data_IF_159814916911
#
_entry.id   IF_159814916911
#
_cell.length_a   1.000
_cell.length_b   1.000
_cell.length_c   1.000
_cell.angle_alpha   90.00
_cell.angle_beta   90.00
_cell.angle_gamma   90.00
#
_symmetry.space_group_name_H-M   'P 1'
#
loop_
_entity.id
_entity.type
_entity.pdbx_description
1 polymer ?
#
# COMPACT_ATOMS: atom_id res chain seq x y z
N UNK A 1 -5.65 6.64 18.78
CA UNK A 1 -6.03 6.08 17.01
C UNK A 1 -5.47 4.97 16.67
N UNK A 2 -6.00 4.24 16.11
CA UNK A 2 -5.90 2.77 15.21
C UNK A 2 -5.03 2.42 14.15
N UNK A 3 -4.36 1.97 13.96
CA UNK A 3 -3.29 1.78 12.77
C UNK A 3 -4.33 -0.03 11.98
N UNK A 4 -3.99 -0.21 11.35
CA UNK A 4 -4.55 -1.34 10.40
C UNK A 4 -3.47 -1.51 9.19
N UNK A 5 -2.98 -2.89 8.97
CA UNK A 5 -2.07 -3.12 8.02
C UNK A 5 -2.55 -4.34 7.95
N UNK A 6 -2.71 -4.83 6.65
CA UNK A 6 -2.19 -5.94 5.48
C UNK A 6 -1.50 -6.35 5.34
N UNK A 7 -1.04 -8.05 5.86
CA UNK A 7 0.09 -8.84 5.88
C UNK A 7 -0.48 -9.87 4.36
N UNK A 8 0.65 -10.29 3.78
CA UNK A 8 0.17 -11.19 3.18
C UNK A 8 1.18 -11.48 1.95
N UNK A 9 1.48 -12.18 0.96
CA UNK A 9 1.76 -12.33 -0.46
C UNK A 9 1.16 -11.18 -1.71
N UNK A 10 2.10 -11.09 -2.26
CA UNK A 10 2.20 -10.46 -3.50
C UNK A 10 0.91 -10.57 -4.26
N UNK A 11 0.02 -9.59 -5.00
CA UNK A 11 -1.23 -10.31 -5.80
C UNK A 11 -2.31 -10.58 -4.57
N UNK A 12 -2.52 -10.83 -3.62
CA UNK A 12 -3.59 -11.17 -2.84
C UNK A 12 -4.54 -9.88 -2.49
N UNK A 13 -4.91 -9.43 -3.03
CA UNK A 13 -5.52 -7.68 -3.20
C UNK A 13 -5.56 -6.66 -1.75
N UNK A 14 -4.87 -6.71 -1.51
CA UNK A 14 -4.18 -6.26 0.24
C UNK A 14 -4.16 -4.43 -0.41
N UNK A 15 -3.64 -4.20 -0.90
CA UNK A 15 -3.66 -2.95 -1.67
C UNK A 15 -5.03 -2.49 -2.19
N UNK A 16 -6.19 -3.40 -2.54
CA UNK A 16 -7.16 -3.13 -3.20
C UNK A 16 -8.08 -3.01 -1.88
N UNK A 17 -7.99 -4.08 -0.71
CA UNK A 17 -8.91 -3.79 -0.13
C UNK A 17 -8.52 -2.32 0.96
N UNK A 18 -7.04 -2.42 1.24
CA UNK A 18 -7.05 -1.14 2.01
C UNK A 18 -7.69 0.31 1.30
N UNK A 19 -7.30 0.09 0.00
CA UNK A 19 -8.32 1.61 -0.29
C UNK A 19 -9.40 1.27 -0.40
N UNK A 20 -10.25 0.23 -0.84
CA UNK A 20 -11.71 0.46 -0.52
C UNK A 20 -12.13 0.69 0.95
N UNK A 21 -11.31 -0.06 2.18
CA UNK A 21 -11.75 0.08 3.37
C UNK A 21 -11.44 2.00 3.99
N UNK A 22 -10.55 2.49 3.34
CA UNK A 22 -10.03 3.55 3.75
C UNK A 22 -11.10 4.73 2.92
N UNK A 23 -11.66 4.04 1.90
CA UNK A 23 -13.11 4.86 1.43
C UNK A 23 -14.30 4.92 1.92
N UNK A 24 -14.12 3.57 2.56
CA UNK A 24 -15.75 3.19 3.11
C UNK A 24 -15.91 3.89 4.42
N UNK A 25 -14.35 4.23 5.07
CA UNK A 25 -14.67 4.43 6.45
C UNK A 25 -14.07 5.63 6.56
N UNK A 26 -14.28 6.43 5.59
CA UNK A 26 -13.33 7.71 5.73
C UNK A 26 -12.42 8.35 6.31
N UNK A 27 -11.24 7.17 6.08
CA UNK A 27 -10.01 7.29 6.49
C UNK A 27 -8.52 8.04 5.23
N UNK A 28 -8.05 7.65 5.99
CA UNK A 28 -6.43 8.03 5.27
C UNK A 28 -5.79 6.53 4.48
N UNK A 29 -5.57 6.83 3.89
CA UNK A 29 -5.07 5.62 3.10
C UNK A 29 -3.38 5.94 2.79
N UNK A 30 -2.39 4.54 2.85
CA UNK A 30 -1.57 5.23 2.98
C UNK A 30 -0.77 3.70 1.55
N UNK A 31 0.05 4.21 0.79
CA UNK A 31 0.32 3.74 -0.81
C UNK A 31 1.78 2.61 0.08
N UNK A 32 1.67 1.26 -0.58
CA UNK A 32 2.68 0.09 -0.03
C UNK A 32 4.09 1.03 -1.03
N UNK A 33 4.97 1.21 -0.33
CA UNK A 33 6.42 1.94 -0.65
C UNK A 33 7.03 0.96 -1.71
N UNK A 34 7.06 -0.26 -1.63
CA UNK A 34 7.79 -1.57 -2.15
C UNK A 34 7.27 -1.58 -3.54
N UNK A 35 6.30 -1.38 -4.42
CA UNK A 35 5.46 -1.02 -5.82
C UNK A 35 5.87 -0.13 -6.44
N UNK A 36 6.16 1.22 -5.57
CA UNK A 36 6.76 2.17 -6.02
C UNK A 36 8.46 1.69 -6.54
N UNK A 37 9.13 1.15 -5.49
CA UNK A 37 10.61 0.63 -6.07
C UNK A 37 11.00 -0.22 -6.80
N UNK A 38 9.87 -1.32 -7.62
CA UNK A 38 10.09 -1.96 -8.09
C UNK A 38 9.53 -1.81 -9.40
N UNK A 39 8.81 -0.69 -9.47
CA UNK A 39 8.22 0.30 -11.10
C UNK A 39 9.19 1.24 -11.31
N UNK A 40 10.02 1.45 -10.60
CA UNK A 40 10.78 2.73 -11.10
C UNK A 40 12.20 2.10 -11.14
N UNK A 41 12.82 1.78 -12.19
CA UNK A 41 13.63 1.42 -12.75
C UNK A 41 15.19 2.73 -12.45
N UNK A 42 14.78 3.62 -11.43
CA UNK A 42 15.94 4.80 -11.19
C UNK A 42 16.21 4.34 -9.67
N UNK A 43 17.14 3.67 -9.61
CA UNK A 43 17.88 3.04 -8.38
C UNK A 43 19.00 4.67 -8.65
N UNK A 44 18.56 5.56 -7.79
CA UNK A 44 19.56 6.63 -7.54
C UNK A 44 20.47 6.28 -6.58
N UNK A 45 21.09 5.63 -6.64
CA UNK A 45 22.42 5.15 -5.48
C UNK A 45 22.99 7.08 -5.30
N UNK A 46 23.07 7.27 -4.02
CA UNK A 46 23.45 8.15 -3.39
C UNK A 46 24.55 7.38 -2.19
#
# INVERSE_FOLDING_TARGET
MKLICFYGPESTGKSTMAKRLAEFYKTGFVPEVAREMITSNDFTMD
#
